data_IF_720057062893
#
_entry.id   IF_720057062893
#
_cell.length_a   1.000
_cell.length_b   1.000
_cell.length_c   1.000
_cell.angle_alpha   90.00
_cell.angle_beta   90.00
_cell.angle_gamma   90.00
#
_symmetry.space_group_name_H-M   'P 1'
#
loop_
_entity.id
_entity.type
_entity.pdbx_description
1 polymer ?
#
# COMPACT_ATOMS: atom_id res chain seq x y z
N UNK A 1 -39.35 13.21 -25.93
CA UNK A 1 -38.76 13.04 -24.70
C UNK A 1 -37.34 12.24 -24.73
N UNK A 2 -36.52 12.23 -24.17
CA UNK A 2 -35.85 11.35 -23.80
C UNK A 2 -36.08 10.49 -22.45
N UNK A 3 -35.62 9.29 -22.15
CA UNK A 3 -35.81 8.44 -21.43
C UNK A 3 -34.38 7.77 -21.17
N UNK A 4 -33.90 7.71 -19.88
CA UNK A 4 -33.01 7.00 -19.58
C UNK A 4 -32.97 6.20 -17.86
N UNK A 5 -32.41 4.72 -17.92
CA UNK A 5 -32.32 4.38 -16.88
C UNK A 5 -30.84 4.07 -16.09
N UNK A 6 -30.75 4.54 -15.44
CA UNK A 6 -29.42 4.04 -14.48
C UNK A 6 -29.46 2.67 -13.61
N UNK A 7 -28.24 2.12 -13.72
CA UNK A 7 -28.50 1.00 -12.79
C UNK A 7 -27.02 0.52 -11.89
N UNK A 8 -26.94 1.33 -10.74
CA UNK A 8 -25.68 1.10 -10.11
C UNK A 8 -25.35 -0.02 -9.15
N UNK A 9 -24.73 -0.53 -10.36
CA UNK A 9 -24.54 -2.17 -10.19
C UNK A 9 -23.26 -2.67 -9.19
N UNK A 10 -22.40 -1.81 -8.94
CA UNK A 10 -21.37 -1.56 -8.35
C UNK A 10 -21.57 -0.38 -7.15
N UNK A 11 -21.13 -0.86 -5.85
CA UNK A 11 -20.53 0.37 -4.71
C UNK A 11 -19.86 -0.44 -3.71
N UNK A 12 -18.75 0.12 -3.62
CA UNK A 12 -17.82 -0.31 -2.32
C UNK A 12 -17.12 0.67 -1.63
N UNK A 13 -17.15 0.62 -0.32
CA UNK A 13 -16.62 1.58 0.50
C UNK A 13 -15.29 1.71 0.71
N UNK A 14 -13.86 2.78 0.64
CA UNK A 14 -13.04 2.66 0.76
C UNK A 14 -12.39 1.93 2.24
N UNK A 15 -11.48 1.12 2.49
CA UNK A 15 -10.78 0.24 3.04
C UNK A 15 -9.97 0.96 4.14
N UNK A 16 -10.05 1.96 5.20
CA UNK A 16 -8.86 2.53 5.95
C UNK A 16 -7.67 1.52 6.86
N UNK A 17 -6.34 1.53 6.13
CA UNK A 17 -5.54 0.89 6.93
C UNK A 17 -4.90 1.66 8.33
N UNK A 18 -4.06 1.24 9.31
CA UNK A 18 -3.85 1.49 10.60
C UNK A 18 -3.05 2.38 10.59
N UNK A 19 -3.69 3.35 11.17
CA UNK A 19 -2.65 4.79 11.20
C UNK A 19 -1.51 4.74 11.96
N UNK A 20 -1.74 3.49 13.15
CA UNK A 20 -0.19 3.14 13.78
C UNK A 20 1.03 2.80 12.95
N UNK A 21 0.39 1.28 12.17
CA UNK A 21 1.07 0.92 11.22
C UNK A 21 1.52 1.99 9.84
N UNK A 22 0.99 2.95 9.27
CA UNK A 22 1.60 3.93 8.50
C UNK A 22 2.45 4.53 9.36
N UNK A 23 2.31 5.27 10.66
CA UNK A 23 3.33 5.77 11.52
C UNK A 23 4.57 5.00 11.68
N UNK A 24 4.32 3.67 11.89
CA UNK A 24 5.44 3.13 12.36
C UNK A 24 6.51 3.21 10.91
N UNK A 25 5.88 2.84 9.87
CA UNK A 25 6.28 3.07 8.52
C UNK A 25 7.07 3.98 8.09
N UNK A 26 6.55 5.28 8.20
CA UNK A 26 6.95 6.46 8.18
C UNK A 26 8.17 6.57 9.20
N UNK A 27 8.39 6.50 10.12
CA UNK A 27 9.45 6.47 10.74
C UNK A 27 10.34 5.74 10.38
N UNK A 28 10.20 4.06 10.32
CA UNK A 28 11.20 3.39 9.57
C UNK A 28 11.43 3.85 8.52
N UNK A 29 11.11 4.41 7.43
CA UNK A 29 11.25 5.14 6.53
C UNK A 29 12.16 6.51 7.07
N UNK A 30 12.06 6.95 7.69
CA UNK A 30 12.85 8.90 7.98
C UNK A 30 13.88 7.63 8.79
N UNK A 31 13.87 6.98 9.30
CA UNK A 31 15.45 6.06 10.20
C UNK A 31 16.21 6.09 8.55
N UNK A 32 15.71 5.54 7.55
CA UNK A 32 16.57 5.18 6.64
C UNK A 32 16.75 5.89 5.38
N UNK A 33 16.68 7.24 5.84
CA UNK A 33 16.96 8.24 4.72
C UNK A 33 16.10 8.50 3.56
N UNK A 34 14.84 7.43 3.68
CA UNK A 34 14.25 6.59 2.18
C UNK A 34 13.35 8.26 2.13
N UNK A 35 13.05 8.76 0.23
CA UNK A 35 12.20 10.02 0.46
C UNK A 35 10.77 8.89 -0.31
N UNK A 36 10.11 9.13 0.56
CA UNK A 36 8.40 8.38 0.34
C UNK A 36 7.77 9.86 0.46
N UNK A 37 6.23 9.31 -0.38
CA UNK A 37 5.09 9.86 -0.14
C UNK A 37 4.13 9.06 0.47
N UNK A 38 3.12 9.39 1.50
CA UNK A 38 1.30 8.54 1.14
C UNK A 38 0.82 8.62 0.36
N UNK A 39 0.31 7.67 0.40
CA UNK A 39 -0.75 7.21 -0.98
C UNK A 39 -1.93 6.37 -0.84
N UNK A 40 -2.87 6.12 -1.14
CA UNK A 40 -3.85 5.21 -1.34
C UNK A 40 -4.02 4.38 -2.54
N UNK A 41 -4.27 3.01 -2.12
CA UNK A 41 -4.05 1.99 -3.39
C UNK A 41 -5.22 2.38 -4.43
N UNK A 42 -4.66 2.31 -5.87
CA UNK A 42 -5.88 2.48 -6.42
C UNK A 42 -6.75 1.05 -6.70
N UNK A 43 -5.93 -0.12 -6.19
CA UNK A 43 -6.40 -1.72 -6.34
C UNK A 43 -6.89 -2.04 -5.14
N UNK A 44 -7.65 -3.05 -5.53
CA UNK A 44 -7.72 -3.80 -4.36
C UNK A 44 -6.86 -4.76 -3.89
N UNK A 45 -6.50 -5.24 -2.80
CA UNK A 45 -5.10 -6.18 -2.44
C UNK A 45 -6.08 -6.58 -1.09
N UNK A 46 -5.11 -8.03 -0.67
CA UNK A 46 -5.59 -9.03 0.27
C UNK A 46 -5.77 -8.02 1.38
N UNK A 47 -5.21 -6.87 1.64
CA UNK A 47 -5.12 -6.18 2.80
C UNK A 47 -5.95 -5.72 3.07
N UNK A 48 -6.94 -4.90 1.69
CA UNK A 48 -7.92 -4.69 1.95
C UNK A 48 -9.42 -5.68 2.93
N UNK A 49 -9.54 -6.49 2.64
CA UNK A 49 -9.79 -7.62 3.09
C UNK A 49 -9.50 -8.12 4.57
N UNK A 50 -8.40 -8.00 4.97
CA UNK A 50 -7.72 -8.20 6.27
C UNK A 50 -8.08 -7.24 7.46
N UNK A 51 -8.05 -5.80 6.70
CA UNK A 51 -7.80 -4.63 7.49
C UNK A 51 -8.83 -4.03 8.61
N UNK A 52 -10.26 -4.45 8.71
CA UNK A 52 -11.11 -4.57 9.35
C UNK A 52 -11.60 -5.58 10.62
N UNK A 53 -10.19 -6.78 10.88
CA UNK A 53 -9.75 -7.39 11.74
C UNK A 53 -8.59 -7.27 12.55
N UNK A 54 -7.55 -6.70 11.76
CA UNK A 54 -6.08 -6.74 12.24
C UNK A 54 -5.25 -5.46 11.73
N UNK A 55 -5.12 -4.73 12.39
CA UNK A 55 -4.03 -3.86 12.00
C UNK A 55 -2.77 -4.03 11.35
N UNK A 56 -3.61 -3.52 9.78
CA UNK A 56 -2.61 -3.55 8.63
C UNK A 56 -1.97 -2.26 8.08
N UNK A 57 -1.19 -2.49 7.25
CA UNK A 57 -0.42 -1.47 6.46
C UNK A 57 0.08 -1.85 5.28
N UNK A 58 0.63 -0.81 4.33
CA UNK A 58 1.40 -1.44 3.05
C UNK A 58 2.53 -0.79 2.92
N UNK A 59 3.56 -1.27 2.30
CA UNK A 59 4.60 -0.68 1.26
C UNK A 59 4.46 -0.69 -0.39
N UNK A 60 4.87 0.06 -0.58
CA UNK A 60 4.56 0.78 -2.35
C UNK A 60 6.44 0.54 -2.73
N UNK A 61 6.24 0.23 -4.03
CA UNK A 61 8.04 0.34 -4.43
C UNK A 61 7.14 1.15 -6.25
N UNK A 62 8.13 1.74 -6.56
CA UNK A 62 7.91 2.47 -7.83
C UNK A 62 7.27 1.18 -8.72
N UNK A 63 6.79 1.11 -9.95
CA UNK A 63 6.86 0.26 -10.99
C UNK A 63 7.17 1.26 -12.18
N UNK A 64 8.12 1.18 -12.91
CA UNK A 64 8.28 1.79 -14.30
C UNK A 64 7.31 2.50 -14.99
N UNK A 65 7.22 4.07 -15.28
CA UNK A 65 6.13 3.96 -16.02
C UNK A 65 4.51 3.79 -15.17
N UNK A 66 4.22 3.17 -14.17
CA UNK A 66 3.39 2.81 -13.37
C UNK A 66 2.32 1.56 -14.26
N UNK A 67 3.35 0.95 -14.91
CA UNK A 67 2.98 -0.36 -15.99
C UNK A 67 2.67 -1.37 -14.57
N UNK A 68 1.01 -2.19 -14.73
CA UNK A 68 1.26 -3.31 -14.07
C UNK A 68 0.41 -4.48 -14.77
N UNK A 69 0.31 -5.67 -14.60
CA UNK A 69 -0.52 -6.95 -15.25
C UNK A 69 0.41 -6.60 -16.76
N UNK A 70 1.36 -6.70 -17.07
CA UNK A 70 1.70 -6.63 -18.44
C UNK A 70 3.40 -7.24 -18.29
N UNK A 71 3.93 -7.76 -19.06
CA UNK A 71 4.94 -8.23 -19.61
C UNK A 71 6.21 -7.29 -19.53
N UNK A 72 5.82 -6.12 -19.34
CA UNK A 72 6.85 -5.01 -19.16
C UNK A 72 6.93 -3.96 -17.84
N UNK A 73 6.11 -4.45 -17.15
CA UNK A 73 5.83 -4.56 -15.79
C UNK A 73 7.48 -4.81 -15.07
N UNK A 74 7.58 -3.56 -14.63
CA UNK A 74 8.97 -3.75 -13.76
C UNK A 74 9.56 -2.51 -12.87
N UNK A 75 10.08 -2.82 -11.66
CA UNK A 75 10.40 -2.24 -10.62
C UNK A 75 12.18 -2.32 -10.59
N UNK A 76 12.54 -1.50 -10.29
CA UNK A 76 14.07 -1.29 -10.28
C UNK A 76 14.42 -1.94 -8.76
N UNK A 77 15.84 -3.15 -9.37
CA UNK A 77 15.98 -3.62 -7.90
C UNK A 77 16.30 -3.10 -6.96
N UNK A 78 16.82 -1.79 -7.01
CA UNK A 78 17.60 -0.92 -5.93
C UNK A 78 15.72 -0.69 -4.92
N UNK A 79 14.87 0.13 -5.73
CA UNK A 79 13.71 0.21 -4.92
C UNK A 79 13.08 -1.40 -4.43
N UNK A 80 12.85 -1.98 -5.07
CA UNK A 80 12.70 -3.60 -4.33
C UNK A 80 13.49 -3.88 -2.96
N UNK A 81 14.79 -3.13 -3.09
CA UNK A 81 15.64 -3.59 -2.26
C UNK A 81 14.90 -2.64 -0.82
N UNK A 82 14.86 -1.38 -1.22
CA UNK A 82 14.13 -0.72 -0.37
C UNK A 82 12.72 -0.75 0.44
N UNK A 83 12.24 -1.55 -0.59
CA UNK A 83 10.82 -1.57 0.07
C UNK A 83 10.91 -3.05 0.81
N UNK A 84 11.97 -4.34 0.43
CA UNK A 84 12.32 -5.11 1.64
C UNK A 84 12.65 -4.43 3.06
N UNK A 85 13.80 -3.96 2.73
CA UNK A 85 14.53 -3.53 4.43
C UNK A 85 13.32 -2.74 5.06
N UNK A 86 12.83 -1.94 4.62
CA UNK A 86 11.74 -1.03 5.02
C UNK A 86 10.81 -2.25 5.94
N UNK A 87 10.50 -3.00 4.92
CA UNK A 87 9.33 -4.10 5.42
C UNK A 87 10.15 -5.19 6.85
N UNK A 88 11.18 -5.40 6.22
CA UNK A 88 12.57 -5.72 7.58
C UNK A 88 12.25 -5.43 9.06
N UNK A 89 12.78 -4.12 8.87
CA UNK A 89 12.54 -3.17 10.15
C UNK A 89 11.28 -2.85 10.56
N UNK A 90 10.76 -3.10 10.22
CA UNK A 90 8.88 -2.79 10.61
C UNK A 90 8.71 -3.59 11.28
N UNK A 91 8.40 -5.24 10.38
CA UNK A 91 8.75 -6.07 10.95
C UNK A 91 9.16 -6.29 12.50
N UNK A 92 10.63 -6.28 12.60
CA UNK A 92 11.06 -5.99 13.53
C UNK A 92 10.79 -5.29 14.52
N UNK A 93 10.28 -3.76 14.72
CA UNK A 93 9.84 -3.33 15.46
C UNK A 93 8.47 -3.52 16.07
N UNK A 94 7.63 -4.24 15.27
CA UNK A 94 6.36 -5.12 15.39
C UNK A 94 6.39 -6.36 16.06
N UNK A 95 6.90 -7.00 16.08
CA UNK A 95 7.43 -8.42 16.91
C UNK A 95 8.57 -7.82 18.32
N UNK A 96 9.51 -7.50 18.24
CA UNK A 96 10.29 -7.44 19.58
C UNK A 96 10.15 -6.02 20.16
N UNK A 97 9.60 -4.80 19.84
CA UNK A 97 9.69 -3.28 20.24
C UNK A 97 8.21 -3.19 20.95
N UNK A 98 8.21 -2.87 21.97
CA UNK A 98 6.96 -2.37 22.77
C UNK A 98 6.77 -0.75 22.17
#
# INVERSE_FOLDING_TARGET
>A
GITAQIDKWMSDDPTPLSDDIINLLKDQANKQGYAYRVMHSGAGQDTQIFAPFVKSGMIFVPSKDGISHAPEEYTDPQDAVHGVKLLRDALHSLAYED
#
